data_IF_499883107634
#
_entry.id   IF_499883107634
#
_cell.length_a   1.000
_cell.length_b   1.000
_cell.length_c   1.000
_cell.angle_alpha   90.00
_cell.angle_beta   90.00
_cell.angle_gamma   90.00
#
_symmetry.space_group_name_H-M   'P 1'
#
loop_
_entity.id
_entity.type
_entity.pdbx_description
1 polymer ?
#
# COMPACT_ATOMS: atom_id res chain seq x y z
N UNK A 1 -13.98 9.67 6.44
CA UNK A 1 -13.36 9.32 5.47
C UNK A 1 -12.81 8.15 5.78
N UNK A 2 -11.70 8.01 6.61
CA UNK A 2 -11.03 6.75 6.74
C UNK A 2 -11.96 5.56 7.24
N UNK A 3 -12.62 5.82 7.90
CA UNK A 3 -14.04 5.25 8.59
C UNK A 3 -13.98 4.24 6.68
N UNK A 4 -14.61 4.12 5.56
CA UNK A 4 -14.94 3.83 4.69
C UNK A 4 -13.54 3.24 4.13
N UNK A 5 -12.39 3.50 4.19
CA UNK A 5 -11.49 2.77 3.93
C UNK A 5 -11.07 1.13 5.13
N UNK A 6 -11.34 1.81 6.53
CA UNK A 6 -11.33 1.12 7.44
C UNK A 6 -12.44 -0.39 7.01
N UNK A 7 -13.85 0.34 6.47
CA UNK A 7 -14.73 -1.01 6.43
C UNK A 7 -14.27 -1.73 5.10
N UNK A 8 -14.02 -1.01 3.71
CA UNK A 8 -13.21 -1.78 2.92
C UNK A 8 -12.20 -3.16 3.04
N UNK A 9 -11.13 -2.03 3.49
CA UNK A 9 -9.99 -3.24 3.83
C UNK A 9 -10.58 -4.59 5.04
N UNK A 10 -11.31 -4.28 5.63
CA UNK A 10 -12.09 -5.45 6.95
C UNK A 10 -12.92 -6.23 5.70
N UNK A 11 -13.65 -5.83 4.84
CA UNK A 11 -14.55 -6.98 4.18
C UNK A 11 -13.34 -7.24 3.29
N UNK A 12 -12.28 -6.85 2.77
CA UNK A 12 -11.38 -7.19 1.54
C UNK A 12 -10.54 -8.83 2.84
N UNK A 13 -9.90 -8.34 4.00
CA UNK A 13 -9.58 -10.14 4.46
C UNK A 13 -10.55 -10.56 5.24
N UNK A 14 -11.83 -10.37 4.58
CA UNK A 14 -12.63 -11.38 5.20
C UNK A 14 -12.83 -12.13 3.41
N UNK A 15 -13.15 -11.49 2.44
CA UNK A 15 -13.08 -12.33 1.52
C UNK A 15 -11.86 -13.45 1.48
N UNK A 16 -10.56 -12.63 1.66
CA UNK A 16 -8.89 -12.99 1.23
C UNK A 16 -8.82 -14.20 2.56
N UNK A 17 -9.33 -14.47 3.49
CA UNK A 17 -9.50 -15.65 4.53
C UNK A 17 -10.54 -16.38 3.96
N UNK A 18 -11.50 -16.36 3.26
CA UNK A 18 -12.71 -17.19 2.11
C UNK A 18 -12.18 -17.48 0.92
N UNK A 19 -10.53 -17.18 0.53
CA UNK A 19 -9.86 -17.03 -0.43
C UNK A 19 -10.64 -17.02 -1.69
N UNK A 20 -11.79 -15.75 -1.43
CA UNK A 20 -12.46 -15.74 -2.55
C UNK A 20 -11.42 -13.85 -3.29
N UNK A 21 -10.20 -14.52 -3.52
CA UNK A 21 -8.97 -13.05 -3.91
C UNK A 21 -9.92 -12.22 -5.00
N UNK A 22 -10.84 -12.49 -5.66
CA UNK A 22 -11.25 -11.72 -6.41
C UNK A 22 -12.02 -10.36 -6.07
N UNK A 23 -13.06 -11.15 -5.57
CA UNK A 23 -14.15 -9.43 -4.76
C UNK A 23 -12.97 -9.25 -3.64
N UNK A 24 -11.81 -9.81 -3.00
CA UNK A 24 -11.12 -9.09 -2.11
C UNK A 24 -10.15 -8.05 -2.96
N UNK A 25 -9.56 -8.45 -4.38
CA UNK A 25 -8.77 -7.72 -4.89
C UNK A 25 -10.17 -6.32 -5.44
N UNK A 26 -11.09 -6.31 -5.45
CA UNK A 26 -11.96 -5.52 -5.80
C UNK A 26 -12.22 -4.61 -4.48
N UNK A 27 -12.20 -4.86 -3.39
CA UNK A 27 -12.11 -4.48 -2.07
C UNK A 27 -10.91 -3.65 -1.81
N UNK A 28 -9.85 -4.42 -2.25
CA UNK A 28 -8.43 -3.66 -1.81
C UNK A 28 -8.46 -2.87 -2.97
N UNK A 29 -8.72 -2.81 -3.83
CA UNK A 29 -8.86 -1.41 -5.06
C UNK A 29 -9.56 -0.49 -4.90
N UNK A 30 -10.80 -0.52 -4.29
CA UNK A 30 -11.40 0.73 -3.42
C UNK A 30 -10.90 1.27 -2.32
N UNK A 31 -10.46 0.44 -1.43
CA UNK A 31 -9.73 1.23 -0.17
C UNK A 31 -8.26 1.78 -1.00
N UNK A 32 -7.70 1.64 -1.77
CA UNK A 32 -6.70 2.02 -1.91
C UNK A 32 -6.93 3.26 -3.05
N UNK A 33 -7.95 3.54 -3.49
CA UNK A 33 -8.07 4.76 -4.19
C UNK A 33 -8.81 5.72 -3.09
N UNK A 34 -9.67 5.12 -2.06
CA UNK A 34 -10.05 5.66 -1.31
C UNK A 34 -8.71 6.51 -0.54
N UNK A 35 -8.23 5.68 -0.21
CA UNK A 35 -6.93 6.34 0.71
C UNK A 35 -5.93 7.30 -0.04
N UNK A 36 -5.78 7.24 -1.32
CA UNK A 36 -5.23 7.99 -2.44
C UNK A 36 -5.78 9.42 -2.47
N UNK A 37 -7.29 9.64 -1.78
CA UNK A 37 -8.35 10.51 -2.21
C UNK A 37 -8.24 11.26 -1.08
N UNK A 38 -7.84 10.53 0.34
CA UNK A 38 -7.84 11.58 1.64
C UNK A 38 -6.54 11.08 2.18
N UNK A 39 -5.37 11.23 0.79
CA UNK A 39 -3.94 11.11 1.96
C UNK A 39 -3.62 12.31 2.14
N UNK A 40 -3.66 13.75 1.08
CA UNK A 40 -3.19 15.04 1.35
C UNK A 40 -3.59 15.82 3.10
N UNK A 41 -4.96 15.48 3.34
CA UNK A 41 -5.60 16.11 4.17
C UNK A 41 -5.21 15.48 5.46
N UNK A 42 -5.18 14.13 5.60
CA UNK A 42 -4.86 13.04 6.52
C UNK A 42 -3.09 13.26 6.76
N UNK A 43 -2.67 13.09 5.93
CA UNK A 43 -1.00 13.58 6.38
C UNK A 43 -1.19 14.45 6.86
N UNK A 44 -1.50 15.54 6.20
CA UNK A 44 -1.47 17.07 7.21
C UNK A 44 -1.69 16.52 8.64
N UNK A 45 -2.75 15.86 9.24
CA UNK A 45 -3.02 15.72 10.27
C UNK A 45 -2.41 14.99 11.15
N UNK A 46 -2.27 13.36 10.22
CA UNK A 46 -1.75 12.44 11.30
C UNK A 46 -0.19 11.90 9.85
N UNK A 47 0.55 12.65 10.16
CA UNK A 47 1.64 11.49 8.66
C UNK A 47 1.74 10.32 8.87
N UNK A 48 2.27 9.79 10.08
CA UNK A 48 2.46 8.40 9.97
C UNK A 48 1.62 7.20 10.12
N UNK A 49 -0.29 7.95 10.58
CA UNK A 49 -0.56 6.98 10.27
C UNK A 49 -1.39 6.94 8.84
N UNK A 50 -1.40 8.05 8.01
CA UNK A 50 -1.80 8.03 6.45
C UNK A 50 -0.40 7.58 5.81
N UNK A 51 1.00 7.33 5.98
CA UNK A 51 1.39 6.33 5.28
C UNK A 51 1.37 5.19 5.68
N UNK A 52 1.24 4.91 6.55
CA UNK A 52 0.49 3.43 7.16
C UNK A 52 -0.53 2.86 6.46
N UNK A 53 -1.59 4.01 6.43
CA UNK A 53 -2.79 3.34 5.93
C UNK A 53 -2.02 3.45 4.57
N UNK A 54 -1.52 3.67 3.36
CA UNK A 54 -1.04 3.75 2.21
C UNK A 54 -0.11 2.18 2.23
N UNK A 55 0.82 1.82 2.82
CA UNK A 55 1.87 0.71 2.88
C UNK A 55 0.58 -0.35 2.85
N UNK A 56 -0.24 -0.63 3.88
CA UNK A 56 -1.11 -1.51 4.15
C UNK A 56 -1.98 -1.59 2.67
N UNK A 57 -2.67 -0.72 2.45
CA UNK A 57 -3.47 -0.77 1.04
C UNK A 57 -2.66 -1.44 -0.08
N UNK A 58 -1.67 -0.98 -0.43
CA UNK A 58 -0.63 -1.69 -1.30
C UNK A 58 -0.15 -3.30 -0.96
N UNK A 59 0.19 -3.89 0.30
CA UNK A 59 0.52 -4.65 0.95
C UNK A 59 -0.77 -5.94 0.50
N UNK A 60 -1.67 -5.32 0.93
CA UNK A 60 -3.16 -6.07 0.82
C UNK A 60 -3.43 -6.21 -0.71
N UNK A 61 -3.05 -5.81 -1.41
CA UNK A 61 -2.93 -5.84 -3.07
C UNK A 61 -2.55 -7.29 -3.32
N UNK A 62 -0.64 -6.43 -3.02
CA UNK A 62 0.36 -7.70 -3.07
C UNK A 62 -0.02 -9.22 -2.65
N UNK A 63 -0.23 -9.18 -1.26
CA UNK A 63 -0.67 -10.57 -0.50
C UNK A 63 -1.93 -11.38 -1.31
N UNK A 64 -2.86 -10.06 -2.10
CA UNK A 64 -3.84 -11.01 -2.78
C UNK A 64 -3.40 -11.00 -4.56
N UNK A 65 -2.83 -11.01 -4.90
CA UNK A 65 -1.54 -10.94 -6.45
C UNK A 65 -0.94 -12.14 -6.74
N UNK A 66 -0.18 -12.29 -5.11
CA UNK A 66 0.72 -13.25 -4.42
C UNK A 66 0.05 -14.40 -4.74
N UNK A 67 -0.91 -14.45 -3.99
CA UNK A 67 -2.22 -15.68 -3.66
C UNK A 67 -2.77 -15.93 -5.11
N UNK A 68 -2.51 -15.42 -5.84
CA UNK A 68 -3.46 -15.81 -7.33
C UNK A 68 -1.78 -15.83 -8.44
N UNK A 69 -0.54 -15.96 -7.80
CA UNK A 69 0.85 -16.23 -8.66
C UNK A 69 0.73 -14.86 -9.56
N UNK A 70 0.15 -13.87 -9.66
CA UNK A 70 0.19 -12.59 -10.17
C UNK A 70 1.56 -11.99 -10.45
N UNK A 71 2.91 -12.63 -10.44
CA UNK A 71 3.99 -11.44 -10.14
C UNK A 71 4.15 -10.35 -10.93
N UNK A 72 3.80 -10.28 -11.89
CA UNK A 72 3.89 -9.07 -12.79
C UNK A 72 2.84 -7.81 -12.07
N UNK A 73 1.78 -8.00 -11.58
CA UNK A 73 0.70 -7.26 -10.82
C UNK A 73 1.54 -7.14 -9.48
N UNK A 74 2.18 -7.86 -8.71
CA UNK A 74 2.73 -7.72 -7.60
C UNK A 74 3.55 -6.73 -7.43
N UNK A 75 5.02 -6.97 -8.66
CA UNK A 75 6.15 -6.04 -8.73
C UNK A 75 5.49 -4.37 -10.02
N UNK A 76 4.35 -4.71 -10.61
CA UNK A 76 4.08 -2.98 -10.66
C UNK A 76 3.29 -2.68 -9.39
N UNK A 77 2.57 -2.86 -8.44
CA UNK A 77 1.86 -2.18 -7.59
C UNK A 77 3.36 -1.86 -6.41
N UNK A 78 4.55 -2.80 -6.48
CA UNK A 78 5.43 -2.03 -5.78
C UNK A 78 6.17 -0.94 -6.38
N UNK A 79 6.72 -0.63 -7.84
CA UNK A 79 6.30 0.32 -8.47
C UNK A 79 5.54 1.76 -8.23
N UNK A 80 4.21 1.36 -7.90
CA UNK A 80 3.18 2.15 -8.08
C UNK A 80 3.43 2.91 -6.91
N UNK A 81 3.15 2.15 -5.94
CA UNK A 81 3.51 2.82 -4.41
C UNK A 81 4.61 3.84 -3.99
N UNK A 82 6.03 3.27 -4.56
CA UNK A 82 7.10 3.76 -4.87
C UNK A 82 6.83 5.40 -5.78
N UNK A 83 6.34 5.41 -6.62
CA UNK A 83 6.00 6.78 -7.49
C UNK A 83 4.93 7.09 -6.71
N UNK A 84 4.08 7.03 -6.18
CA UNK A 84 3.29 8.06 -5.18
C UNK A 84 3.97 8.21 -4.22
N UNK A 85 4.44 7.90 -3.31
CA UNK A 85 5.55 8.46 -1.97
C UNK A 85 6.45 9.12 -2.64
N UNK A 86 7.30 9.41 -3.66
CA UNK A 86 8.17 10.26 -4.17
C UNK A 86 7.26 11.69 -4.77
N UNK A 87 6.02 11.25 -5.31
CA UNK A 87 5.44 12.59 -5.66
C UNK A 87 4.86 13.53 -4.64
N UNK A 88 4.11 12.73 -3.19
CA UNK A 88 4.02 12.96 -1.83
C UNK A 88 5.52 13.90 -1.45
N UNK A 89 6.48 13.52 -1.24
CA UNK A 89 7.87 13.92 -0.78
C UNK A 89 8.46 15.37 -2.07
N UNK A 90 8.20 16.53 -1.55
CA UNK A 90 8.90 17.28 -2.41
C UNK A 90 10.44 17.99 -1.97
N UNK A 91 11.26 17.54 -2.69
CA UNK A 91 12.65 17.97 -2.56
C UNK A 91 13.14 18.81 -1.63
N UNK A 92 12.52 20.18 -1.82
CA UNK A 92 12.58 21.50 -0.82
C UNK A 92 11.72 21.17 0.87
N UNK A 93 11.47 20.24 1.26
CA UNK A 93 10.75 19.72 2.34
C UNK A 93 11.91 19.08 2.96
N UNK A 94 12.47 19.22 4.26
CA UNK A 94 13.34 18.38 5.10
C UNK A 94 12.37 18.67 6.54
N UNK A 95 11.64 18.80 6.68
CA UNK A 95 10.85 18.74 8.05
C UNK A 95 10.54 17.12 8.34
N UNK A 96 9.57 17.36 9.56
CA UNK A 96 9.34 15.66 9.73
C UNK A 96 8.33 15.16 8.90
N UNK A 97 7.85 15.86 8.38
CA UNK A 97 6.63 15.09 7.35
C UNK A 97 7.60 14.47 6.01
N UNK A 98 8.96 15.05 6.04
CA UNK A 98 9.96 13.79 4.89
C UNK A 98 10.09 13.29 5.57
N UNK A 99 10.60 13.28 6.87
CA UNK A 99 11.10 11.99 7.90
C UNK A 99 10.44 10.88 7.86
N UNK A 100 8.92 11.14 8.07
CA UNK A 100 8.00 10.23 7.83
C UNK A 100 7.29 9.22 6.66
N UNK A 101 7.77 10.02 5.49
CA UNK A 101 7.99 9.68 4.00
C UNK A 101 8.79 8.53 3.93
N UNK A 102 10.10 9.37 4.33
CA UNK A 102 11.32 8.62 4.17
C UNK A 102 11.61 6.82 4.96
N UNK A 103 11.19 6.99 5.94
CA UNK A 103 10.71 5.89 6.80
C UNK A 103 9.58 5.10 5.94
N UNK A 104 8.92 5.29 5.85
CA UNK A 104 7.85 4.46 4.97
C UNK A 104 8.14 3.73 3.76
N UNK A 105 8.99 4.77 2.91
CA UNK A 105 9.90 4.46 2.03
C UNK A 105 10.96 3.19 2.09
N UNK A 106 11.46 3.59 2.85
CA UNK A 106 12.67 2.29 3.77
C UNK A 106 12.10 1.24 4.05
N UNK A 107 10.88 0.96 4.66
CA UNK A 107 10.38 0.02 5.05
C UNK A 107 9.85 -0.62 3.88
N UNK A 108 9.48 0.00 2.84
CA UNK A 108 8.69 -0.33 1.48
C UNK A 108 9.85 -1.32 0.64
N UNK A 109 10.72 -0.34 0.54
CA UNK A 109 12.05 -0.68 0.16
C UNK A 109 12.43 -2.25 0.28
N UNK A 110 12.16 -2.44 1.63
CA UNK A 110 12.60 -3.90 2.47
C UNK A 110 11.55 -4.48 2.26
N UNK A 111 10.26 -4.49 1.93
CA UNK A 111 9.09 -5.34 2.12
C UNK A 111 9.58 -5.65 0.44
N UNK A 112 9.92 -5.18 -0.67
CA UNK A 112 10.48 -5.57 -1.93
C UNK A 112 11.36 -6.62 -2.00
N UNK A 113 12.25 -6.27 -1.55
CA UNK A 113 13.71 -6.44 -1.33
C UNK A 113 13.39 -8.26 -1.04
N UNK A 114 12.74 -8.18 0.51
CA UNK A 114 12.08 -9.50 0.70
C UNK A 114 11.00 -10.64 0.03
N UNK A 115 10.30 -9.86 -0.79
CA UNK A 115 9.52 -10.28 -1.94
C UNK A 115 10.11 -10.84 -2.92
N UNK A 116 11.15 -10.18 -3.68
CA UNK A 116 12.06 -10.71 -4.69
C UNK A 116 12.75 -11.57 -4.58
N UNK A 117 13.27 -11.50 -3.10
CA UNK A 117 14.21 -13.19 -2.72
C UNK A 117 13.76 -14.04 -2.04
N UNK A 118 12.51 -14.73 -2.29
CA UNK A 118 11.88 -15.73 -1.12
C UNK A 118 11.94 -16.44 -2.89
N UNK A 119 11.77 -15.98 -3.61
CA UNK A 119 11.67 -17.36 -4.69
C UNK A 119 13.00 -17.54 -5.30
N UNK A 120 13.47 -18.67 -5.12
CA UNK A 120 14.40 -19.05 -6.39
C UNK A 120 14.15 -18.63 -7.42
N UNK A 121 14.88 -18.05 -8.18
CA UNK A 121 15.20 -18.08 -9.76
C UNK A 121 15.31 -19.89 -10.29
N UNK A 122 14.10 -20.21 -10.81
CA UNK A 122 13.72 -21.76 -11.39
C UNK A 122 14.07 -21.66 -12.79
#
# INVERSE_FOLDING_TARGET
MIEKWKSLTKQAQCCFHHQNYRQSITLNRQALENAQQVFTDYFADDPDDAVAMMLVSYLNLIDNYEAINDRLVCENLFDQSFAFFQQCNPPEDCGAHHCVLMRGLNMWQKARYEYLHRIPLS
#
